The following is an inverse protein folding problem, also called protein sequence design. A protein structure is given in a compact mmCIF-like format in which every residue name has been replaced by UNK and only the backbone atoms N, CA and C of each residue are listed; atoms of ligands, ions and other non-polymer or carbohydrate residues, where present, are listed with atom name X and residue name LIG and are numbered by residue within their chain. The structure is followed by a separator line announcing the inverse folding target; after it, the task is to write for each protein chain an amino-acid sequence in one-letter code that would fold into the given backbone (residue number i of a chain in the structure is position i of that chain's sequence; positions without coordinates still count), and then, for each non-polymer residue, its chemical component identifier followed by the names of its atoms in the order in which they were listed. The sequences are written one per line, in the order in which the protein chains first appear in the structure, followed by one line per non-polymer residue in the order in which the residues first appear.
data_IF_212303788790
#
_entry.id   IF_212303788790
#
_cell.length_a   1.000
_cell.length_b   1.000
_cell.length_c   1.000
_cell.angle_alpha   90.00
_cell.angle_beta   90.00
_cell.angle_gamma   90.00
#
_symmetry.space_group_name_H-M   'P 1'
#
loop_
_entity.id
_entity.type
_entity.pdbx_description
1 polymer ?
#
# COMPACT_ATOMS: atom_id res chain seq x y z
N UNK A 1 13.22 -6.67 -30.77
CA UNK A 1 11.90 -6.91 -30.16
C UNK A 1 11.44 -7.86 -29.21
N UNK A 2 11.11 -7.17 -28.03
CA UNK A 2 10.91 -8.61 -27.15
C UNK A 2 9.56 -9.01 -27.70
N UNK A 3 9.39 -10.50 -27.99
CA UNK A 3 8.52 -11.13 -28.60
C UNK A 3 7.67 -11.40 -27.10
N UNK A 4 6.25 -11.87 -26.92
CA UNK A 4 5.47 -11.87 -26.20
C UNK A 4 5.68 -12.98 -24.88
N UNK A 5 6.26 -13.98 -24.99
CA UNK A 5 7.26 -15.30 -24.42
C UNK A 5 8.26 -14.39 -23.43
N UNK A 6 8.90 -13.78 -24.26
CA UNK A 6 10.26 -12.95 -23.17
C UNK A 6 9.68 -11.79 -22.11
N UNK A 7 8.48 -11.32 -22.42
CA UNK A 7 7.74 -10.36 -21.18
C UNK A 7 7.26 -10.98 -20.31
N UNK A 8 6.70 -12.63 -20.59
CA UNK A 8 5.95 -13.28 -19.44
C UNK A 8 7.15 -14.22 -18.43
N UNK A 9 8.11 -14.54 -18.80
CA UNK A 9 9.33 -14.74 -18.20
C UNK A 9 9.69 -13.49 -17.29
N UNK A 10 9.99 -12.14 -18.09
CA UNK A 10 10.33 -11.31 -17.10
C UNK A 10 9.37 -10.97 -15.80
N UNK A 11 7.45 -11.03 -16.13
CA UNK A 11 6.91 -10.79 -15.40
C UNK A 11 7.33 -11.92 -13.69
N UNK A 12 7.48 -13.20 -14.60
CA UNK A 12 7.52 -14.17 -13.63
C UNK A 12 8.46 -14.10 -13.26
N UNK A 13 9.84 -13.44 -13.73
CA UNK A 13 11.22 -13.78 -12.61
C UNK A 13 11.19 -12.39 -11.37
N UNK A 14 10.15 -11.30 -11.72
CA UNK A 14 9.98 -10.32 -10.94
C UNK A 14 9.00 -11.08 -10.13
N UNK A 15 8.33 -11.70 -10.07
CA UNK A 15 7.03 -12.75 -9.15
C UNK A 15 7.51 -13.56 -8.16
N UNK A 16 8.80 -13.58 -7.72
CA UNK A 16 9.25 -14.90 -7.28
C UNK A 16 8.67 -14.50 -5.48
N UNK A 17 8.26 -15.63 -4.86
CA UNK A 17 8.46 -15.52 -3.18
C UNK A 17 9.15 -15.22 -2.37
N UNK A 18 9.15 -14.47 -2.50
CA UNK A 18 10.27 -13.91 -0.91
C UNK A 18 9.18 -13.53 0.71
N UNK A 19 9.62 -13.72 1.41
CA UNK A 19 9.17 -13.66 2.65
C UNK A 19 8.45 -12.39 3.20
N UNK A 20 8.94 -11.46 2.76
CA UNK A 20 8.73 -10.05 2.51
C UNK A 20 8.21 -9.04 1.33
N UNK A 21 8.42 -9.86 0.34
CA UNK A 21 7.63 -9.43 -1.24
C UNK A 21 6.33 -10.05 -1.44
N UNK A 22 5.29 -8.89 -0.91
CA UNK A 22 3.70 -9.08 -1.68
C UNK A 22 3.55 -9.07 -2.98
N UNK A 23 4.14 -8.65 -3.91
CA UNK A 23 4.05 -7.93 -5.30
C UNK A 23 5.18 -7.25 -6.31
N UNK A 24 5.27 -7.81 -7.57
CA UNK A 24 6.47 -7.18 -7.92
C UNK A 24 6.30 -5.93 -8.89
N UNK A 25 7.06 -4.97 -8.75
CA UNK A 25 6.72 -3.39 -9.65
C UNK A 25 7.38 -4.25 -10.91
N UNK A 26 6.13 -3.67 -12.05
CA UNK A 26 7.32 -3.75 -13.51
C UNK A 26 7.08 -1.73 -13.96
N UNK A 27 8.74 -1.81 -14.29
CA UNK A 27 8.39 -0.06 -15.21
C UNK A 27 8.52 -0.59 -16.21
N UNK A 28 7.40 0.31 -17.01
CA UNK A 28 7.35 0.50 -18.51
C UNK A 28 8.08 1.25 -19.08
N UNK A 29 8.81 1.58 -19.84
CA UNK A 29 9.72 3.20 -20.67
C UNK A 29 9.15 3.04 -21.51
N UNK A 30 8.27 1.88 -22.04
CA UNK A 30 8.33 1.83 -23.97
C UNK A 30 6.62 1.75 -24.36
N UNK A 31 5.98 1.91 -22.97
CA UNK A 31 4.82 1.78 -23.52
C UNK A 31 4.30 0.80 -24.18
N UNK A 32 4.36 -0.71 -24.03
CA UNK A 32 4.40 -1.76 -24.26
C UNK A 32 3.08 -2.65 -23.46
N UNK A 33 2.99 -2.39 -22.41
CA UNK A 33 2.12 -2.70 -20.98
C UNK A 33 0.82 -2.52 -21.11
N UNK A 34 0.55 -1.56 -22.48
CA UNK A 34 -1.39 -1.17 -22.92
C UNK A 34 -1.25 -2.21 -24.43
N UNK A 35 -0.12 -2.43 -24.93
CA UNK A 35 -0.50 -3.38 -26.13
C UNK A 35 -0.08 -4.69 -25.67
N UNK A 36 -0.35 -5.05 -24.07
CA UNK A 36 -0.13 -6.57 -24.08
C UNK A 36 -0.94 -6.50 -23.15
N UNK A 37 -1.96 -5.81 -22.38
CA UNK A 37 -3.06 -6.31 -21.70
C UNK A 37 -4.09 -7.09 -23.17
N UNK A 38 -3.71 -6.78 -23.89
CA UNK A 38 -4.50 -6.88 -25.11
C UNK A 38 -4.31 -8.52 -25.87
N UNK A 39 -2.25 -8.63 -25.92
CA UNK A 39 -2.03 -10.08 -26.26
C UNK A 39 -2.02 -11.17 -24.90
N UNK A 40 -2.20 -10.63 -23.87
CA UNK A 40 -2.56 -11.39 -22.31
C UNK A 40 -3.78 -11.80 -22.29
N UNK A 41 -4.71 -11.41 -22.73
CA UNK A 41 -6.05 -11.66 -23.23
C UNK A 41 -5.96 -12.63 -24.73
N UNK A 42 -5.31 -12.10 -25.67
CA UNK A 42 -5.40 -13.26 -26.46
C UNK A 42 -4.52 -14.23 -26.25
N UNK A 43 -3.86 -14.98 -25.28
CA UNK A 43 -2.75 -15.86 -25.22
C UNK A 43 -3.44 -16.59 -23.94
N UNK A 44 -4.36 -16.35 -22.86
CA UNK A 44 -5.42 -16.90 -21.66
C UNK A 44 -6.50 -17.49 -23.02
N UNK A 45 -6.77 -17.63 -24.15
CA UNK A 45 -7.52 -17.72 -24.92
C UNK A 45 -7.28 -18.96 -25.70
N UNK A 46 -5.73 -18.99 -25.51
CA UNK A 46 -5.01 -20.40 -26.15
C UNK A 46 -4.40 -21.39 -25.37
N UNK A 47 -4.03 -21.31 -24.10
CA UNK A 47 -3.78 -21.94 -22.91
C UNK A 47 -4.92 -22.39 -22.22
N UNK A 48 -5.59 -22.07 -22.01
CA UNK A 48 -6.82 -22.62 -21.24
C UNK A 48 -6.73 -22.17 -19.98
N UNK A 49 -6.20 -20.70 -19.80
CA UNK A 49 -6.69 -19.75 -18.43
C UNK A 49 -8.06 -19.16 -18.97
N UNK A 50 -8.58 -19.51 -17.81
CA UNK A 50 -9.91 -18.39 -17.73
C UNK A 50 -9.38 -17.08 -17.39
N UNK A 51 -10.05 -15.88 -18.38
CA UNK A 51 -9.94 -14.73 -18.56
C UNK A 51 -10.09 -14.02 -17.16
N UNK A 52 -11.29 -14.43 -16.10
CA UNK A 52 -11.03 -14.16 -14.70
C UNK A 52 -9.88 -14.82 -13.58
N UNK A 53 -9.41 -15.78 -13.94
CA UNK A 53 -7.82 -16.39 -13.25
C UNK A 53 -7.07 -14.72 -13.75
N UNK A 54 -6.58 -14.22 -14.92
CA UNK A 54 -5.85 -13.19 -15.24
C UNK A 54 -6.14 -11.43 -14.60
N UNK A 55 -7.62 -11.42 -14.74
CA UNK A 55 -8.54 -10.77 -13.55
C UNK A 55 -7.71 -10.00 -12.56
N UNK A 56 -6.92 -9.01 -12.61
CA UNK A 56 -6.35 -8.62 -11.01
C UNK A 56 -5.33 -9.11 -11.00
N UNK A 57 -4.38 -10.10 -11.70
CA UNK A 57 -2.89 -9.83 -11.62
C UNK A 57 -2.14 -9.41 -12.15
N UNK A 58 -2.88 -8.11 -13.06
CA UNK A 58 -1.94 -6.65 -13.42
C UNK A 58 -3.23 -5.88 -12.93
N UNK A 59 -2.47 -4.99 -12.02
CA UNK A 59 -3.51 -3.83 -11.41
C UNK A 59 -2.69 -2.39 -11.98
N UNK A 60 -3.00 -1.31 -12.01
CA UNK A 60 -2.46 -0.10 -12.23
C UNK A 60 -2.31 0.30 -11.21
N UNK A 61 -1.14 0.77 -11.18
CA UNK A 61 -1.11 1.75 -9.77
C UNK A 61 -1.42 3.03 -9.51
N UNK A 62 -2.09 3.65 -10.88
CA UNK A 62 -2.98 4.27 -10.47
C UNK A 62 -4.44 4.00 -9.96
N UNK A 63 -5.12 3.10 -10.01
CA UNK A 63 -6.36 2.47 -9.54
C UNK A 63 -6.20 2.36 -7.94
N UNK A 64 -4.92 2.01 -7.54
CA UNK A 64 -4.43 2.21 -6.46
C UNK A 64 -4.36 3.60 -5.55
N UNK A 65 -3.39 4.05 -6.35
CA UNK A 65 -3.29 5.74 -5.81
C UNK A 65 -4.51 6.25 -5.40
N UNK A 66 -5.56 5.89 -6.56
CA UNK A 66 -7.20 6.37 -6.33
C UNK A 66 -7.66 6.64 -5.27
N UNK A 67 -7.45 5.48 -4.46
CA UNK A 67 -8.11 4.68 -2.77
C UNK A 67 -7.45 5.06 -1.91
N UNK A 68 -6.08 5.35 -2.20
CA UNK A 68 -5.60 6.71 -0.99
C UNK A 68 -6.57 8.03 -0.01
N UNK A 69 -6.96 8.57 -0.89
CA UNK A 69 -7.73 9.36 0.26
C UNK A 69 -8.90 8.63 1.03
N UNK A 70 -9.65 7.87 0.43
CA UNK A 70 -10.77 7.05 0.65
C UNK A 70 -9.90 6.27 2.33
N UNK A 71 -8.95 5.85 1.78
CA UNK A 71 -7.98 5.04 3.12
C UNK A 71 -8.10 5.63 3.94
N UNK A 72 -7.39 6.94 3.71
CA UNK A 72 -6.73 7.97 4.68
C UNK A 72 -8.01 8.74 5.41
N UNK A 73 -9.17 8.68 4.86
CA UNK A 73 -10.96 9.20 5.53
C UNK A 73 -10.89 7.99 6.30
N UNK A 74 -10.94 6.15 5.73
CA UNK A 74 -11.41 5.79 6.62
C UNK A 74 -10.24 5.67 8.29
N UNK A 75 -9.20 5.65 7.97
CA UNK A 75 -8.09 5.60 9.22
C UNK A 75 -8.48 6.86 10.28
N UNK A 76 -9.07 8.07 9.94
CA UNK A 76 -9.35 9.07 10.37
C UNK A 76 -10.79 9.29 11.17
N UNK A 77 -11.41 7.79 10.51
CA UNK A 77 -12.47 7.82 10.63
C UNK A 77 -13.07 6.87 12.17
N UNK A 78 -12.06 5.92 12.77
CA UNK A 78 -11.85 5.20 13.69
C UNK A 78 -12.07 6.74 15.07
N UNK A 79 -10.77 7.97 14.55
CA UNK A 79 -10.39 8.60 15.45
C UNK A 79 -11.57 10.08 15.65
N UNK A 80 -12.93 9.70 14.99
CA UNK A 80 -13.87 10.92 15.18
C UNK A 80 -14.55 11.09 16.47
N UNK A 81 -15.00 10.22 17.48
CA UNK A 81 -14.93 10.34 18.80
C UNK A 81 -13.70 10.84 19.44
N UNK A 82 -12.59 10.91 19.07
CA UNK A 82 -11.87 11.91 19.46
C UNK A 82 -12.28 13.44 19.69
N UNK A 83 -12.59 14.22 20.69
CA UNK A 83 -12.96 15.57 20.83
C UNK A 83 -11.44 16.41 20.43
N UNK A 84 -10.37 16.29 21.12
CA UNK A 84 -9.46 16.97 20.78
C UNK A 84 -8.01 16.39 20.25
N UNK A 85 -7.96 16.52 18.75
CA UNK A 85 -6.76 16.06 17.72
C UNK A 85 -5.46 16.22 18.49
N UNK A 86 -5.30 17.04 19.56
CA UNK A 86 -3.76 17.02 20.10
C UNK A 86 -3.53 16.09 21.09
N UNK A 87 -4.24 15.36 21.73
CA UNK A 87 -4.40 14.72 23.23
C UNK A 87 -3.95 13.38 22.84
N UNK A 88 -2.84 12.86 22.75
CA UNK A 88 -2.46 11.37 22.26
C UNK A 88 -2.80 10.46 23.65
N UNK A 89 -3.11 11.09 24.98
CA UNK A 89 -3.00 10.14 25.34
C UNK A 89 -5.27 9.06 25.63
N UNK A 90 -6.33 10.59 25.22
CA UNK A 90 -7.24 10.29 24.18
C UNK A 90 -7.56 9.16 23.28
N UNK A 91 -6.49 9.22 22.59
CA UNK A 91 -5.78 8.53 21.39
C UNK A 91 -5.58 7.10 21.62
N UNK A 92 -4.66 7.10 22.63
CA UNK A 92 -4.27 5.20 23.19
C UNK A 92 -5.62 4.83 23.91
N UNK A 93 -6.41 5.78 24.72
CA UNK A 93 -7.52 5.01 25.88
C UNK A 93 -8.85 4.41 24.92
N UNK A 94 -8.96 5.55 23.59
CA UNK A 94 -9.62 4.92 22.51
C UNK A 94 -9.24 3.14 22.07
N UNK A 95 -7.49 3.34 22.00
CA UNK A 95 -7.30 1.92 21.55
C UNK A 95 -6.84 0.94 22.54
N UNK A 96 -7.23 0.95 23.98
CA UNK A 96 -7.53 -0.03 24.62
C UNK A 96 -8.56 -0.77 24.02
N UNK A 97 -9.89 -1.09 23.66
CA UNK A 97 -10.41 -1.68 23.24
C UNK A 97 -9.79 -2.77 21.94
N UNK A 98 -9.27 -3.88 22.05
CA UNK A 98 -8.81 -4.75 21.01
C UNK A 98 -9.36 -4.94 20.19
N UNK A 99 -10.86 -4.69 19.40
CA UNK A 99 -11.32 -4.43 18.48
C UNK A 99 -11.11 -3.65 17.67
N UNK A 100 -11.41 -2.36 18.16
CA UNK A 100 -10.76 -1.21 17.54
C UNK A 100 -9.36 -1.05 17.16
N UNK A 101 -8.49 -1.63 18.38
CA UNK A 101 -7.26 -1.40 18.29
C UNK A 101 -6.55 -2.11 16.57
N UNK A 102 -7.12 -3.60 16.71
CA UNK A 102 -6.92 -4.34 15.32
C UNK A 102 -7.39 -3.56 14.25
N UNK A 103 -8.34 -3.31 14.02
CA UNK A 103 -9.39 -2.50 12.81
C UNK A 103 -8.53 -1.25 12.59
N UNK A 104 -8.01 -0.43 13.55
CA UNK A 104 -6.64 0.62 13.40
C UNK A 104 -4.91 0.27 12.82
N UNK A 105 -4.99 -1.12 13.21
CA UNK A 105 -3.26 -1.93 12.74
C UNK A 105 -3.44 -2.00 11.37
N UNK A 106 -4.78 -2.58 10.84
CA UNK A 106 -5.23 -3.00 9.50
C UNK A 106 -5.24 -2.20 8.90
N UNK A 107 -5.80 -0.91 8.96
CA UNK A 107 -6.38 0.42 8.72
C UNK A 107 -4.94 1.00 7.82
N UNK A 108 -3.70 1.64 9.19
CA UNK A 108 -2.68 2.01 9.38
C UNK A 108 -1.87 1.33 8.24
N UNK A 109 -1.81 -0.37 8.12
CA UNK A 109 -1.01 -0.98 7.26
C UNK A 109 -1.24 -0.61 5.77
N UNK A 110 -3.20 -1.08 5.42
CA UNK A 110 -3.63 -0.30 4.08
C UNK A 110 -2.92 1.03 3.90
N UNK A 111 -3.20 1.62 4.52
CA UNK A 111 -2.78 3.16 4.39
C UNK A 111 -1.26 3.65 3.87
N UNK A 112 -0.26 2.88 4.57
CA UNK A 112 0.79 2.65 4.47
C UNK A 112 1.10 2.12 3.15
N UNK A 113 1.05 0.58 2.69
CA UNK A 113 1.23 0.27 1.75
C UNK A 113 0.60 1.11 0.61
N UNK A 114 -0.15 1.23 0.23
CA UNK A 114 -1.10 2.58 -0.74
C UNK A 114 -0.30 3.65 -1.16
N UNK A 115 0.35 4.25 0.50
CA UNK A 115 0.82 5.63 0.16
C UNK A 115 2.15 5.10 -0.50
N UNK A 116 3.01 4.18 -0.09
CA UNK A 116 4.43 3.49 -0.36
C UNK A 116 4.51 3.19 -2.16
N UNK A 117 2.83 2.87 -1.97
CA UNK A 117 2.88 2.53 -3.99
C UNK A 117 2.43 3.80 -4.67
N UNK A 118 1.83 5.03 -4.22
CA UNK A 118 1.83 5.84 -4.44
C UNK A 118 2.57 7.19 -4.65
N UNK A 119 3.88 6.60 -3.63
CA UNK A 119 5.04 7.73 -3.52
C UNK A 119 5.93 7.02 -4.61
N UNK A 120 5.64 5.50 -5.21
CA UNK A 120 6.40 5.19 -6.11
C UNK A 120 5.97 5.58 -7.61
N UNK A 121 5.02 6.09 -7.84
CA UNK A 121 4.53 6.87 -8.75
C UNK A 121 4.31 8.07 -9.29
N UNK A 122 5.57 8.62 -10.33
CA UNK A 122 5.79 9.87 -10.69
C UNK A 122 5.02 10.96 -11.32
N UNK A 123 3.56 10.16 -11.36
CA UNK A 123 2.04 10.56 -11.98
C UNK A 123 1.59 11.52 -10.64
N UNK A 124 1.21 10.76 -9.23
CA UNK A 124 1.08 10.91 -8.04
C UNK A 124 2.29 11.93 -7.76
N UNK A 125 3.32 12.31 -7.63
CA UNK A 125 4.52 13.27 -7.23
C UNK A 125 4.18 14.48 -8.19
N UNK A 126 3.43 14.35 -9.36
CA UNK A 126 3.48 15.49 -10.07
C UNK A 126 2.14 16.28 -10.22
N UNK A 127 1.14 15.40 -9.88
CA UNK A 127 -0.36 15.72 -9.63
C UNK A 127 -0.57 16.39 -8.27
N UNK A 128 0.33 15.65 -7.34
CA UNK A 128 -0.26 16.04 -5.99
C UNK A 128 0.38 17.57 -5.26
N UNK A 129 -0.47 18.06 -4.84
CA UNK A 129 -0.28 19.73 -4.27
C UNK A 129 1.26 19.05 -2.72
N UNK A 130 2.06 19.69 -2.75
CA UNK A 130 3.69 19.14 -1.33
C UNK A 130 2.77 19.64 -0.22
N UNK A 131 2.00 20.09 -0.27
CA UNK A 131 1.36 19.88 1.31
C UNK A 131 0.74 18.86 1.94
N UNK A 132 -0.29 18.54 0.56
CA UNK A 132 -0.80 17.15 0.98
C UNK A 132 -0.31 16.03 0.96
N UNK A 133 0.83 15.91 0.26
CA UNK A 133 1.64 15.20 0.49
C UNK A 133 2.84 14.66 1.94
N UNK A 134 3.19 15.96 1.91
CA UNK A 134 3.65 16.31 3.55
C UNK A 134 2.53 15.96 4.57
N UNK A 135 1.70 16.01 4.91
CA UNK A 135 0.49 16.11 5.44
C UNK A 135 -0.03 14.54 5.66
N UNK A 136 0.32 13.78 4.52
CA UNK A 136 -0.05 12.15 4.51
C UNK A 136 1.49 11.54 5.51
N UNK A 137 2.42 12.08 5.16
CA UNK A 137 4.00 11.68 5.31
C UNK A 137 3.69 12.08 7.05
N UNK A 138 3.38 13.22 7.23
CA UNK A 138 3.44 13.33 8.56
C UNK A 138 2.35 12.59 9.78
N UNK A 139 1.20 12.03 9.30
CA UNK A 139 -0.04 11.55 9.75
C UNK A 139 0.40 10.29 9.55
N UNK A 140 1.55 9.75 8.77
CA UNK A 140 1.89 8.36 8.80
C UNK A 140 2.74 8.18 9.68
N UNK A 141 3.88 9.32 9.98
CA UNK A 141 4.71 9.11 10.99
C UNK A 141 3.94 9.16 12.79
N UNK A 142 3.09 10.01 13.18
CA UNK A 142 2.23 9.97 14.17
C UNK A 142 1.54 8.95 14.06
N UNK A 143 0.91 8.32 13.16
CA UNK A 143 -0.28 7.09 13.86
C UNK A 143 1.21 5.92 13.60
N UNK A 144 2.04 5.49 13.35
CA UNK A 144 3.11 5.06 13.25
C UNK A 144 3.76 5.07 14.63
N UNK A 145 3.92 5.97 15.37
CA UNK A 145 4.51 6.37 16.63
C UNK A 145 3.52 5.60 17.73
N UNK A 146 2.10 6.47 17.42
CA UNK A 146 0.72 5.59 18.43
C UNK A 146 0.77 4.06 18.10
N UNK A 147 1.05 3.45 17.02
CA UNK A 147 1.01 2.53 16.81
C UNK A 147 1.66 1.58 18.07
N UNK A 148 2.83 2.35 18.20
CA UNK A 148 4.16 1.70 19.09
C UNK A 148 3.88 2.27 20.12
N UNK A 149 3.05 3.26 20.78
CA UNK A 149 3.03 3.81 22.23
C UNK A 149 2.13 3.10 22.50
N UNK A 150 0.88 2.07 21.67
CA UNK A 150 -0.52 1.44 22.37
C UNK A 150 0.39 -0.02 22.39
N UNK A 151 0.97 -0.55 21.31
CA UNK A 151 1.81 -1.91 21.75
C UNK A 151 2.48 -2.10 22.88
N UNK A 152 3.09 -0.74 23.60
CA UNK A 152 3.78 -0.86 24.64
C UNK A 152 3.01 -1.02 25.90
N UNK A 153 2.00 0.00 25.60
CA UNK A 153 1.08 0.46 26.94
C UNK A 153 -0.12 -0.85 26.97
N UNK A 154 -0.42 -1.84 26.25
CA UNK A 154 -1.30 -2.84 26.07
C UNK A 154 -0.11 -4.06 26.21
N UNK A 155 1.14 -3.87 26.31
CA UNK A 155 2.05 -5.34 26.85
C UNK A 155 2.15 -6.53 25.33
N UNK A 156 1.64 -5.51 23.96
CA UNK A 156 1.52 -6.29 22.92
C UNK A 156 3.02 -6.87 22.54
N UNK A 157 3.19 -8.54 22.01
CA UNK A 157 4.55 -8.61 21.48
C UNK A 157 4.34 -7.95 20.69
N UNK A 158 6.07 -7.44 20.72
CA UNK A 158 5.93 -6.53 19.47
C UNK A 158 7.04 -7.49 18.71
N UNK A 159 6.10 -7.57 17.38
CA UNK A 159 6.43 -8.45 16.22
C UNK A 159 7.41 -7.03 15.25
N UNK A 160 8.65 -7.52 15.43
CA UNK A 160 9.50 -6.65 14.52
C UNK A 160 9.34 -6.86 12.99
N UNK A 161 8.50 -7.74 12.80
CA UNK A 161 8.08 -8.09 11.20
C UNK A 161 7.27 -7.04 10.76
N UNK A 162 6.32 -6.22 11.55
CA UNK A 162 5.44 -5.28 11.07
C UNK A 162 6.26 -3.65 10.33
N UNK A 163 7.54 -3.27 11.12
CA UNK A 163 7.96 -2.86 9.89
C UNK A 163 8.81 -2.89 9.17
N UNK A 164 7.48 -3.20 7.60
CA UNK A 164 8.66 -3.07 6.17
C UNK A 164 9.15 -1.83 6.12
N UNK A 165 10.96 -2.45 5.86
CA UNK A 165 12.20 -1.70 6.23
C UNK A 165 11.67 -0.66 4.66
N UNK A 166 10.71 -0.77 3.80
CA UNK A 166 10.45 0.31 3.11
C UNK A 166 9.66 1.54 3.44
N UNK A 167 8.89 1.48 4.36
CA UNK A 167 8.15 2.78 4.85
C UNK A 167 9.10 3.20 6.11
N UNK A 168 9.80 2.42 6.61
CA UNK A 168 10.96 3.81 7.15
C UNK A 168 12.30 3.92 6.77
N UNK A 169 12.20 3.07 5.28
CA UNK A 169 13.11 4.30 4.19
C UNK A 169 12.85 5.61 3.39
N UNK A 170 11.00 5.40 3.40
CA UNK A 170 10.63 6.09 2.91
C UNK A 170 10.25 7.48 3.73
N UNK A 171 10.07 7.40 5.17
CA UNK A 171 9.98 8.14 6.27
C UNK A 171 11.53 8.88 6.51
N UNK A 172 12.46 8.17 6.12
CA UNK A 172 14.06 8.78 6.60
C UNK A 172 14.51 9.43 5.51
N UNK A 173 13.72 9.66 4.17
CA UNK A 173 13.96 10.71 3.08
C UNK A 173 13.32 11.25 3.36
#
# INVERSE_FOLDING_TARGET
MLREHTLLQAIARVNRLHESKEFGFIIDYASVLGELDKALTMYSAFEGFDESDLAGTLTSIHSETEKLPARYSDLWDLFKTVKHSCDEEAYEVLLGDESIREEFYSRLSEFGKTLAMALSSEKFLTETDDKTLSRYKADLRKFQSLKASVKLRYAEAIDYRDYEPKIKKLLDT
#
